data_IF_812608792609
#
_entry.id   IF_812608792609
#
_cell.length_a   1.000
_cell.length_b   1.000
_cell.length_c   1.000
_cell.angle_alpha   90.00
_cell.angle_beta   90.00
_cell.angle_gamma   90.00
#
_symmetry.space_group_name_H-M   'P 1'
#
loop_
_entity.id
_entity.type
_entity.pdbx_description
1 polymer ?
#
# COMPACT_ATOMS: atom_id res chain seq x y z
N UNK A 1 2.60 -7.11 12.39
CA UNK A 1 1.76 -6.38 11.74
C UNK A 1 2.11 -5.37 11.18
N UNK A 2 0.86 -4.41 10.30
CA UNK A 2 1.04 -4.01 9.52
C UNK A 2 1.98 -2.79 9.59
N UNK A 3 1.94 -2.47 10.64
CA UNK A 3 2.48 -1.39 11.62
C UNK A 3 4.07 -1.82 11.93
N UNK A 4 4.47 -3.17 12.25
CA UNK A 4 5.40 -3.96 12.38
C UNK A 4 6.50 -4.22 10.84
N UNK A 5 5.47 -4.28 9.91
CA UNK A 5 6.34 -4.20 8.28
C UNK A 5 6.75 -2.81 8.05
N UNK A 6 5.71 -1.61 8.28
CA UNK A 6 6.52 -0.09 7.74
C UNK A 6 7.71 0.09 8.64
N UNK A 7 7.65 -0.31 10.05
CA UNK A 7 8.98 -0.10 10.36
C UNK A 7 10.22 -0.70 9.84
N UNK A 8 9.63 -1.94 9.62
CA UNK A 8 11.13 -2.32 8.41
C UNK A 8 11.50 -2.30 7.19
N UNK A 9 10.05 -1.98 6.49
CA UNK A 9 9.88 -0.98 5.42
C UNK A 9 11.28 0.22 5.48
N UNK A 10 10.76 1.10 6.65
CA UNK A 10 11.36 2.92 6.40
C UNK A 10 12.94 2.36 7.38
N UNK A 11 13.25 0.87 7.66
CA UNK A 11 14.55 0.86 8.28
C UNK A 11 15.70 0.58 6.56
N UNK A 12 15.01 -0.31 5.87
CA UNK A 12 15.28 -0.61 4.69
C UNK A 12 15.69 0.65 3.89
N UNK A 13 14.85 1.70 3.75
CA UNK A 13 14.63 2.82 3.35
C UNK A 13 15.52 3.76 4.13
N UNK A 14 16.89 4.25 4.92
CA UNK A 14 17.35 4.35 5.59
C UNK A 14 18.45 5.35 4.95
N UNK A 15 18.96 5.15 4.23
CA UNK A 15 19.64 6.23 3.70
C UNK A 15 18.93 7.05 2.55
N UNK A 16 18.27 7.11 1.83
CA UNK A 16 17.63 8.29 1.22
C UNK A 16 15.65 9.08 1.22
N UNK A 17 15.36 8.24 1.92
CA UNK A 17 14.20 7.77 2.77
C UNK A 17 13.17 8.46 1.90
N UNK A 18 13.05 8.07 0.37
CA UNK A 18 12.61 8.19 -0.94
C UNK A 18 11.00 7.46 -0.82
N UNK A 19 10.53 6.69 -0.01
CA UNK A 19 10.11 5.90 0.06
C UNK A 19 9.99 4.63 -0.88
N UNK A 20 10.82 4.60 -1.71
CA UNK A 20 11.05 3.09 -2.22
C UNK A 20 12.41 2.19 -1.69
N UNK A 21 12.50 1.34 -2.08
CA UNK A 21 13.96 0.57 -1.68
C UNK A 21 14.87 0.41 -3.11
N UNK A 22 15.89 0.78 -3.16
CA UNK A 22 16.80 0.77 -3.97
C UNK A 22 18.02 -0.98 -3.64
N UNK A 23 18.74 -1.69 -5.03
CA UNK A 23 19.42 -2.74 -4.88
C UNK A 23 20.23 -2.52 -3.31
N UNK A 24 20.91 -1.43 -3.31
CA UNK A 24 21.96 -1.22 -2.12
C UNK A 24 21.19 -1.43 -0.99
N UNK A 25 20.02 0.19 -0.55
CA UNK A 25 19.19 -0.15 0.41
C UNK A 25 18.81 -1.80 0.51
N UNK A 26 18.17 -3.14 -0.23
CA UNK A 26 18.04 -3.98 0.17
C UNK A 26 19.31 -4.49 0.18
N UNK A 27 20.23 -4.77 0.04
CA UNK A 27 21.10 -5.37 0.75
C UNK A 27 21.98 -5.35 1.87
N UNK A 28 21.66 -3.68 1.94
CA UNK A 28 22.38 -3.49 3.33
C UNK A 28 20.93 -3.44 4.43
N UNK A 29 20.09 -3.12 4.31
CA UNK A 29 18.63 -3.77 5.23
C UNK A 29 18.72 -5.40 5.29
N UNK A 30 19.01 -6.17 4.60
CA UNK A 30 19.10 -7.35 4.79
C UNK A 30 20.15 -7.61 5.78
N UNK A 31 21.17 -7.40 5.41
CA UNK A 31 22.77 -7.70 6.47
C UNK A 31 22.16 -6.84 8.26
N UNK A 32 21.80 -5.87 8.27
CA UNK A 32 21.37 -5.30 9.41
C UNK A 32 20.64 -6.13 9.82
N UNK A 33 19.32 -6.98 9.24
CA UNK A 33 18.63 -7.84 10.33
C UNK A 33 18.92 -9.06 10.36
N UNK A 34 20.08 -9.53 10.07
CA UNK A 34 20.96 -10.66 10.36
C UNK A 34 20.70 -11.72 9.41
N UNK A 35 20.10 -11.18 8.57
CA UNK A 35 20.31 -12.40 7.47
C UNK A 35 21.37 -12.46 6.15
N UNK A 36 22.20 -13.47 6.30
CA UNK A 36 23.29 -13.75 5.86
C UNK A 36 22.29 -14.10 4.30
N UNK A 37 22.68 -13.32 3.15
CA UNK A 37 22.25 -14.04 1.62
C UNK A 37 23.51 -13.77 0.95
N UNK A 38 23.66 -14.29 -0.24
CA UNK A 38 24.80 -13.91 -1.00
C UNK A 38 24.40 -12.92 -2.14
N UNK A 39 25.33 -12.05 -2.99
CA UNK A 39 24.66 -11.19 -3.21
C UNK A 39 23.44 -11.60 -4.78
N UNK A 40 23.56 -12.74 -5.00
CA UNK A 40 22.78 -13.45 -6.01
C UNK A 40 21.63 -13.95 -5.31
N UNK A 41 21.65 -14.17 -3.88
CA UNK A 41 20.66 -14.58 -3.99
C UNK A 41 19.31 -13.18 -3.13
N UNK A 42 20.46 -11.80 -2.93
CA UNK A 42 19.66 -10.72 -2.60
C UNK A 42 19.16 -10.19 -3.57
N UNK A 43 19.83 -10.54 -4.88
CA UNK A 43 19.43 -10.16 -6.13
C UNK A 43 18.06 -10.81 -7.02
N UNK A 44 18.06 -12.02 -6.58
CA UNK A 44 17.28 -12.72 -6.86
C UNK A 44 15.72 -12.35 -6.14
N UNK A 45 16.08 -12.32 -4.67
CA UNK A 45 14.88 -11.99 -4.26
C UNK A 45 14.10 -10.50 -4.23
N UNK A 46 15.42 -9.59 -4.53
CA UNK A 46 14.79 -8.56 -5.49
C UNK A 46 14.12 -7.99 -6.55
N UNK A 47 14.32 -9.14 -7.67
CA UNK A 47 13.65 -9.31 -8.70
C UNK A 47 12.19 -10.16 -8.31
N UNK A 48 11.77 -10.54 -7.44
CA UNK A 48 10.60 -11.30 -7.06
C UNK A 48 10.07 -10.00 -6.10
N UNK A 49 10.53 -9.05 -6.13
CA UNK A 49 9.48 -8.12 -5.24
C UNK A 49 9.43 -6.70 -5.94
N UNK A 50 10.36 -6.74 -6.84
CA UNK A 50 10.46 -5.89 -8.09
C UNK A 50 9.41 -6.13 -8.71
N UNK A 51 8.00 -6.24 -8.95
CA UNK A 51 7.14 -6.47 -9.67
C UNK A 51 6.65 -5.93 -11.24
N UNK A 52 7.04 -4.37 -10.84
CA UNK A 52 7.08 -3.71 -12.12
C UNK A 52 8.26 -3.68 -13.05
N UNK A 53 9.24 -3.81 -12.49
CA UNK A 53 10.96 -3.92 -12.73
C UNK A 53 11.13 -2.39 -12.98
N UNK A 54 10.71 -1.69 -12.56
CA UNK A 54 11.34 -0.35 -11.97
C UNK A 54 12.78 0.48 -11.47
N UNK A 55 13.37 -0.90 -11.17
CA UNK A 55 14.44 -1.06 -10.30
C UNK A 55 14.42 -0.47 -8.91
N UNK A 56 13.43 -0.48 -7.91
CA UNK A 56 13.17 0.15 -7.32
C UNK A 56 12.05 -1.07 -6.27
N UNK A 57 11.84 -1.25 -4.83
CA UNK A 57 10.56 -1.65 -4.26
C UNK A 57 9.78 -0.65 -3.09
N UNK A 58 8.82 -0.48 -4.28
CA UNK A 58 7.75 0.31 -3.78
C UNK A 58 7.27 -0.36 -2.03
N UNK A 59 6.23 0.51 -1.04
CA UNK A 59 6.09 -0.16 -0.30
C UNK A 59 4.21 -1.14 -0.35
N UNK A 60 4.30 -1.28 -1.22
CA UNK A 60 3.09 -2.37 -1.85
C UNK A 60 3.35 -3.69 -2.33
N UNK A 61 4.59 -3.13 -3.13
CA UNK A 61 5.54 -4.50 -3.56
C UNK A 61 6.12 -5.06 -2.43
N UNK A 62 6.38 -4.68 -1.52
CA UNK A 62 7.15 -5.13 -0.58
C UNK A 62 6.50 -5.47 0.62
N UNK A 63 5.33 -4.91 0.59
CA UNK A 63 3.78 -5.71 1.62
C UNK A 63 3.57 -6.91 0.98
N UNK A 64 2.94 -6.74 0.03
CA UNK A 64 2.60 -7.88 -1.16
C UNK A 64 3.44 -9.22 -1.30
N UNK A 65 5.26 -9.20 -1.10
CA UNK A 65 6.17 -9.95 -1.42
C UNK A 65 6.04 -10.62 -0.06
N UNK A 66 6.09 -10.03 0.96
CA UNK A 66 7.04 -10.49 2.14
C UNK A 66 5.55 -10.74 3.05
N UNK A 67 4.52 -10.54 2.40
CA UNK A 67 3.37 -10.59 3.34
C UNK A 67 2.41 -12.17 2.59
N UNK A 68 2.45 -12.08 1.08
CA UNK A 68 2.02 -12.96 0.53
C UNK A 68 0.22 -12.65 -0.11
N UNK A 69 -0.45 -13.00 -0.61
CA UNK A 69 -1.43 -12.71 -0.99
C UNK A 69 -2.10 -12.68 -0.52
N UNK A 70 -3.41 -12.22 -0.32
CA UNK A 70 -4.47 -12.12 0.62
C UNK A 70 -5.16 -13.50 0.40
N UNK A 71 -5.71 -14.13 1.59
CA UNK A 71 -6.33 -15.40 1.48
C UNK A 71 -7.84 -14.85 0.58
N UNK A 72 -8.69 -16.11 0.30
CA UNK A 72 -9.59 -16.05 -0.59
C UNK A 72 -10.69 -15.37 0.20
N UNK A 73 -10.94 -16.05 1.19
CA UNK A 73 -12.13 -15.00 2.57
C UNK A 73 -11.53 -13.60 2.89
N UNK A 74 -10.23 -13.67 2.62
CA UNK A 74 -10.24 -11.57 2.68
C UNK A 74 -10.24 -11.00 1.73
N UNK A 75 -10.09 -11.69 0.54
CA UNK A 75 -10.09 -11.20 -0.64
C UNK A 75 -11.75 -11.02 -0.59
N UNK A 76 -12.32 -11.86 -1.06
CA UNK A 76 -13.74 -11.62 -0.56
C UNK A 76 -14.44 -10.38 -0.09
N UNK A 77 -13.64 -10.36 1.00
CA UNK A 77 -14.04 -9.23 1.99
C UNK A 77 -13.68 -7.65 1.43
N UNK A 78 -12.22 -7.38 0.54
CA UNK A 78 -11.84 -6.52 0.10
C UNK A 78 -12.91 -6.26 -0.83
N UNK A 79 -13.38 -7.41 -1.80
CA UNK A 79 -14.07 -6.82 -3.04
C UNK A 79 -15.27 -6.63 -2.77
N UNK A 80 -15.87 -7.13 -1.91
CA UNK A 80 -16.90 -6.58 -1.23
C UNK A 80 -17.62 -5.06 -1.10
N UNK A 81 -16.37 -4.85 -0.70
CA UNK A 81 -16.05 -3.56 -0.08
C UNK A 81 -15.71 -2.29 -0.88
N UNK A 82 -14.86 -2.93 -1.83
CA UNK A 82 -14.56 -2.14 -2.81
C UNK A 82 -16.12 -2.05 -3.77
N UNK A 83 -16.74 -2.84 -4.15
CA UNK A 83 -17.68 -3.10 -5.00
C UNK A 83 -18.98 -2.36 -4.28
N UNK A 84 -19.31 -2.10 -3.27
CA UNK A 84 -19.96 -1.15 -2.58
C UNK A 84 -19.48 0.13 -2.43
N UNK A 85 -17.97 0.60 -3.40
CA UNK A 85 -17.99 1.73 -3.30
C UNK A 85 -18.03 2.50 -4.90
N UNK A 86 -17.45 1.04 -5.59
CA UNK A 86 -17.41 1.21 -7.28
C UNK A 86 -19.05 1.05 -7.44
N UNK A 87 -20.07 2.08 -7.61
CA UNK A 87 -21.27 2.05 -8.01
C UNK A 87 -21.58 2.22 -9.41
N UNK A 88 -20.24 2.87 -10.47
CA UNK A 88 -20.23 2.67 -11.87
C UNK A 88 -19.99 1.34 -11.80
N UNK A 89 -19.16 -0.01 -11.40
CA UNK A 89 -18.38 -0.64 -12.02
C UNK A 89 -17.12 -0.81 -12.90
N UNK A 90 -16.48 0.68 -12.49
CA UNK A 90 -15.47 0.66 -13.38
C UNK A 90 -14.42 0.08 -12.86
N UNK A 91 -14.29 -0.18 -11.58
CA UNK A 91 -13.32 -1.00 -11.23
C UNK A 91 -11.87 0.09 -10.90
N UNK A 92 -12.47 1.18 -10.68
CA UNK A 92 -12.18 2.27 -10.36
C UNK A 92 -12.64 3.25 -8.77
N UNK A 93 -12.84 3.38 -7.85
CA UNK A 93 -13.54 4.62 -6.88
C UNK A 93 -12.89 5.96 -7.56
N UNK A 94 -13.84 6.35 -7.40
CA UNK A 94 -14.04 7.99 -7.93
C UNK A 94 -14.39 8.48 -6.81
N UNK A 95 -14.41 10.68 -6.93
CA UNK A 95 -15.03 10.90 -6.44
C UNK A 95 -17.31 10.85 -6.52
N UNK A 96 -16.98 10.82 -8.02
CA UNK A 96 -18.62 10.23 -8.06
C UNK A 96 -18.96 9.24 -7.67
N UNK A 97 -18.16 8.22 -7.21
CA UNK A 97 -18.96 6.85 -6.71
C UNK A 97 -19.16 7.01 -5.78
N UNK A 98 -17.87 7.84 -4.87
CA UNK A 98 -18.21 8.18 -3.37
C UNK A 98 -19.91 8.89 -3.05
N UNK A 99 -20.11 9.79 -4.12
CA UNK A 99 -21.06 10.51 -4.28
C UNK A 99 -22.45 10.00 -3.55
N UNK A 100 -23.34 9.92 -2.98
CA UNK A 100 -23.94 8.78 -2.00
C UNK A 100 -24.11 7.77 -1.61
N UNK A 101 -22.78 7.44 -1.12
CA UNK A 101 -22.17 6.60 -0.28
C UNK A 101 -21.90 6.71 0.61
N UNK A 102 -21.25 7.70 0.61
CA UNK A 102 -20.52 8.31 1.73
C UNK A 102 -21.21 9.19 1.95
N UNK A 103 -21.77 9.61 3.66
CA UNK A 103 -22.58 10.37 4.47
C UNK A 103 -21.96 11.75 4.67
N UNK A 104 -22.22 12.60 4.09
CA UNK A 104 -21.64 13.52 4.70
C UNK A 104 -22.08 14.24 6.02
N UNK A 105 -23.42 14.01 6.77
CA UNK A 105 -23.90 14.32 7.28
C UNK A 105 -22.90 15.06 8.74
N UNK A 106 -22.02 13.84 9.03
CA UNK A 106 -21.52 14.20 10.29
C UNK A 106 -19.78 15.50 9.83
N UNK A 107 -19.67 15.81 8.48
CA UNK A 107 -18.61 16.83 8.31
C UNK A 107 -19.09 18.10 9.07
N UNK A 108 -17.70 18.46 10.11
CA UNK A 108 -18.01 19.45 11.18
C UNK A 108 -18.77 21.07 10.26
N UNK A 109 -18.38 21.01 8.89
CA UNK A 109 -18.63 21.91 8.04
C UNK A 109 -20.13 21.98 7.31
N UNK A 110 -20.33 20.45 7.57
CA UNK A 110 -21.77 20.69 6.67
C UNK A 110 -23.02 20.78 7.60
N UNK A 111 -22.13 19.95 8.95
CA UNK A 111 -23.27 20.86 10.78
C UNK A 111 -23.12 22.01 10.47
N UNK A 112 -22.39 23.18 10.61
CA UNK A 112 -21.95 24.00 10.50
C UNK A 112 -22.79 25.77 9.76
N UNK A 113 -23.49 24.44 8.21
CA UNK A 113 -24.00 25.09 7.38
C UNK A 113 -23.19 26.19 6.60
N UNK A 114 -21.53 25.82 6.48
CA UNK A 114 -20.67 26.36 5.93
C UNK A 114 -20.81 25.84 4.31
N UNK A 115 -20.61 24.82 4.35
CA UNK A 115 -20.65 23.45 2.90
C UNK A 115 -22.04 22.72 2.42
N UNK A 116 -22.68 22.65 1.52
CA UNK A 116 -23.37 21.81 1.18
C UNK A 116 -22.69 20.58 1.08
N UNK A 117 -23.97 19.92 1.38
CA UNK A 117 -23.92 18.49 1.05
C UNK A 117 -22.98 17.69 0.03
N UNK A 118 -23.36 18.46 -1.56
CA UNK A 118 -22.49 18.36 -2.69
C UNK A 118 -21.34 19.30 -2.98
N UNK A 119 -21.01 20.04 -1.99
CA UNK A 119 -19.88 20.63 -1.55
C UNK A 119 -18.74 20.16 -1.08
N UNK A 120 -18.87 19.16 -0.57
CA UNK A 120 -18.11 18.38 0.43
C UNK A 120 -17.34 16.86 -0.88
#
# INVERSE_FOLDING_TARGET
TIRGLGRSFRAFDSLDGNRKIDRGEFMSGLQENGVDVTAAEANALFGLLDTDNDGTVNFDEFLVGVRGKLNQQRQAMVDKAFLKFDADGSGTITAADLKGVYNCNHHPKVISGEMTEDEV
#
